data_IF_172439189105
#
_entry.id   IF_172439189105
#
_cell.length_a   1.000
_cell.length_b   1.000
_cell.length_c   1.000
_cell.angle_alpha   90.00
_cell.angle_beta   90.00
_cell.angle_gamma   90.00
#
_symmetry.space_group_name_H-M   'P 1'
#
loop_
_entity.id
_entity.type
_entity.pdbx_description
1 polymer ?
#
# COMPACT_ATOMS: atom_id res chain seq x y z
N UNK A 1 2.91 12.78 6.93
CA UNK A 1 2.15 12.83 6.28
C UNK A 1 1.18 11.60 5.97
N UNK A 2 0.10 11.25 5.38
CA UNK A 2 -0.48 10.05 4.98
C UNK A 2 0.13 9.45 3.73
N UNK A 3 0.51 8.09 4.17
CA UNK A 3 0.91 7.06 3.28
C UNK A 3 0.02 5.84 3.24
N UNK A 4 -0.49 5.58 2.05
CA UNK A 4 -0.71 4.32 1.68
C UNK A 4 0.24 3.13 1.17
N UNK A 5 0.37 2.05 1.41
CA UNK A 5 0.99 1.12 0.94
C UNK A 5 -0.11 -0.64 0.22
N UNK A 6 0.68 -0.08 -1.08
CA UNK A 6 -0.68 -0.95 -2.00
C UNK A 6 0.25 -2.78 -1.76
N UNK A 7 -0.87 -3.92 -2.14
CA UNK A 7 -1.14 -4.82 -1.80
C UNK A 7 0.32 -5.41 -2.32
N UNK A 8 1.28 -5.31 -2.84
CA UNK A 8 2.86 -6.28 -3.34
C UNK A 8 3.27 -5.40 -2.29
N UNK A 9 3.83 -4.07 -2.04
CA UNK A 9 4.54 -4.03 -0.68
C UNK A 9 4.10 -4.65 0.49
N UNK A 10 3.12 -4.85 0.76
CA UNK A 10 2.59 -5.42 1.88
C UNK A 10 3.01 -7.03 2.37
N UNK A 11 2.72 -7.93 0.79
CA UNK A 11 2.94 -8.59 0.60
C UNK A 11 4.87 -8.86 0.41
N UNK A 12 5.06 -8.26 0.03
CA UNK A 12 6.82 -8.28 -0.17
C UNK A 12 7.60 -8.05 1.62
N UNK A 13 6.83 -7.47 2.61
CA UNK A 13 6.77 -7.47 3.79
C UNK A 13 7.28 -8.74 4.91
N UNK A 14 5.57 -9.33 3.81
CA UNK A 14 5.38 -10.54 4.81
C UNK A 14 6.41 -11.36 4.68
N UNK A 15 6.53 -11.73 3.36
CA UNK A 15 7.63 -12.89 2.71
C UNK A 15 8.99 -12.46 2.49
N UNK A 16 9.38 -11.48 2.99
CA UNK A 16 11.02 -10.86 3.26
C UNK A 16 11.12 -10.21 4.32
N UNK A 17 10.69 -10.65 5.48
CA UNK A 17 10.73 -9.49 6.55
C UNK A 17 12.15 -8.50 6.65
N UNK A 18 13.37 -8.46 6.25
CA UNK A 18 14.32 -7.95 5.95
C UNK A 18 14.72 -7.57 4.81
N UNK A 19 13.94 -7.26 3.89
CA UNK A 19 13.37 -6.38 2.65
C UNK A 19 13.45 -4.95 2.46
N UNK A 20 13.61 -4.16 1.53
CA UNK A 20 12.99 -3.08 1.86
C UNK A 20 12.26 -2.71 1.45
N UNK A 21 11.15 -3.43 0.90
CA UNK A 21 9.90 -3.19 1.22
C UNK A 21 9.03 -3.26 2.72
N UNK A 22 9.74 -3.87 3.44
CA UNK A 22 9.70 -4.05 4.59
C UNK A 22 9.90 -3.25 5.84
N UNK A 23 11.37 -2.65 5.66
CA UNK A 23 11.52 -1.67 5.97
C UNK A 23 11.00 -0.24 6.01
N UNK A 24 10.56 -0.52 4.59
CA UNK A 24 9.54 1.19 4.43
C UNK A 24 8.28 0.94 4.71
N UNK A 25 7.70 0.13 5.29
CA UNK A 25 6.36 -0.04 5.48
C UNK A 25 6.52 0.07 7.26
N UNK A 26 7.21 -0.37 8.02
CA UNK A 26 7.16 -0.24 9.33
C UNK A 26 8.38 1.28 9.55
N UNK A 27 8.71 1.64 8.78
CA UNK A 27 9.05 3.14 8.87
C UNK A 27 7.84 4.44 8.79
N UNK A 28 6.93 3.73 7.32
CA UNK A 28 5.49 4.91 7.37
C UNK A 28 4.58 4.71 8.43
N UNK A 29 4.80 3.29 8.64
CA UNK A 29 3.98 3.04 10.50
C UNK A 29 3.86 3.21 11.73
N UNK A 30 5.57 3.83 11.70
CA UNK A 30 6.37 4.45 12.96
C UNK A 30 6.22 5.91 12.51
N UNK A 31 6.48 6.55 11.63
CA UNK A 31 6.72 7.61 11.21
C UNK A 31 5.90 8.91 10.85
N UNK A 32 4.66 8.19 10.05
CA UNK A 32 3.30 8.46 9.46
C UNK A 32 2.23 7.76 9.51
N UNK A 33 0.95 8.60 9.02
CA UNK A 33 0.06 8.11 8.78
C UNK A 33 -0.45 7.02 7.94
N UNK A 34 -0.80 5.66 7.84
CA UNK A 34 -0.31 4.43 7.10
C UNK A 34 -1.89 4.80 7.15
N UNK A 35 -2.33 4.36 5.61
CA UNK A 35 -3.58 4.13 5.37
C UNK A 35 -3.63 2.98 4.68
N UNK A 36 -4.39 2.49 4.54
CA UNK A 36 -4.89 0.88 3.69
C UNK A 36 -6.49 1.23 3.44
N UNK A 37 -6.87 0.54 2.30
CA UNK A 37 -8.21 0.43 2.09
C UNK A 37 -8.48 -0.91 2.20
N UNK A 38 -10.03 -1.35 2.14
CA UNK A 38 -10.39 -2.62 2.24
C UNK A 38 -9.89 -3.53 0.95
N UNK A 39 -9.83 -3.01 0.03
CA UNK A 39 -9.69 -3.87 -1.37
C UNK A 39 -8.00 -4.22 -1.14
N UNK A 40 -7.14 -3.16 -0.56
CA UNK A 40 -5.67 -3.80 -0.39
C UNK A 40 -5.76 -5.09 0.53
N UNK A 41 -6.90 -4.98 2.15
CA UNK A 41 -6.53 -5.97 2.66
C UNK A 41 -7.29 -7.11 2.54
N UNK A 42 -8.31 -7.04 1.66
CA UNK A 42 -8.77 -8.34 0.87
C UNK A 42 -8.13 -8.82 0.20
N UNK A 43 -7.22 -8.39 -1.01
CA UNK A 43 -6.38 -8.60 -2.20
C UNK A 43 -5.09 -9.35 -1.11
N UNK A 44 -4.55 -9.13 -0.24
CA UNK A 44 -3.53 -9.91 0.58
C UNK A 44 -4.37 -10.98 1.22
N UNK A 45 -5.58 -11.03 1.52
CA UNK A 45 -5.67 -11.88 2.62
C UNK A 45 -6.04 -13.49 1.46
N UNK A 46 -6.58 -12.75 -0.08
CA UNK A 46 -6.94 -13.97 -0.67
C UNK A 46 -5.35 -14.19 -1.81
N UNK A 47 -4.61 -13.14 -2.21
CA UNK A 47 -3.35 -13.87 -2.18
C UNK A 47 -2.60 -14.96 -1.69
N UNK A 48 -2.29 -14.89 -0.44
CA UNK A 48 -2.00 -15.45 0.62
C UNK A 48 -2.65 -16.58 0.79
N UNK A 49 -4.05 -16.53 1.16
CA UNK A 49 -4.78 -17.99 1.41
C UNK A 49 -4.51 -18.71 0.09
N UNK A 50 -4.25 -18.04 -1.39
CA UNK A 50 -4.47 -19.47 -2.17
C UNK A 50 -2.62 -19.40 -2.64
N UNK A 51 -1.68 -18.69 -2.06
CA UNK A 51 -0.32 -19.25 -2.28
C UNK A 51 0.30 -19.07 -1.50
N UNK A 52 0.14 -18.71 -0.40
CA UNK A 52 0.76 -19.09 0.66
C UNK A 52 -0.10 -19.26 1.80
N UNK A 53 -0.90 -20.25 1.68
CA UNK A 53 -2.09 -20.41 3.34
C UNK A 53 -1.08 -20.60 4.13
N UNK A 54 0.25 -21.21 4.57
CA UNK A 54 1.41 -21.13 5.85
C UNK A 54 1.49 -19.79 6.49
N UNK A 55 1.42 -18.92 5.70
CA UNK A 55 1.30 -17.38 6.26
C UNK A 55 0.41 -17.10 6.38
N UNK A 56 -0.96 -17.22 6.78
CA UNK A 56 -2.35 -16.98 6.48
C UNK A 56 -2.13 -16.28 8.41
N UNK A 57 -1.45 -16.94 8.95
CA UNK A 57 -1.15 -16.49 10.47
C UNK A 57 -0.42 -15.28 10.76
N UNK A 58 1.00 -15.44 10.22
CA UNK A 58 1.59 -14.52 10.31
C UNK A 58 0.90 -12.99 9.61
N UNK A 59 0.01 -12.93 8.42
CA UNK A 59 -0.42 -12.11 7.68
C UNK A 59 -1.03 -11.37 9.13
N UNK A 60 -2.02 -11.79 9.58
CA UNK A 60 -3.26 -11.66 10.67
C UNK A 60 -2.19 -10.68 11.63
N UNK A 61 -1.03 -11.13 12.31
CA UNK A 61 -0.18 -10.98 13.24
C UNK A 61 0.01 -9.29 13.40
N UNK A 62 1.03 -9.30 11.32
CA UNK A 62 1.40 -8.01 10.70
C UNK A 62 0.07 -7.07 10.84
N UNK A 63 -0.51 -7.78 10.26
CA UNK A 63 -1.81 -6.48 10.22
C UNK A 63 -2.03 -6.13 11.43
N UNK A 64 -2.33 -6.53 12.43
CA UNK A 64 -2.33 -6.53 13.99
C UNK A 64 -1.72 -5.55 14.87
N UNK A 65 -0.53 -5.54 14.24
CA UNK A 65 0.64 -5.03 14.61
C UNK A 65 0.77 -3.78 13.80
N UNK A 66 0.51 -3.43 13.12
CA UNK A 66 0.50 -2.23 12.05
C UNK A 66 -0.50 -1.34 12.44
N UNK A 67 -0.66 -0.33 13.09
CA UNK A 67 -1.29 1.03 13.05
C UNK A 67 -1.58 1.56 12.19
N UNK A 68 -2.92 1.69 11.37
CA UNK A 68 -3.32 1.95 9.51
C UNK A 68 -4.44 2.69 10.44
N UNK A 69 -5.05 3.51 9.36
CA UNK A 69 -6.48 4.02 9.13
C UNK A 69 -6.78 3.30 8.34
N UNK A 70 -8.19 2.62 8.25
CA UNK A 70 -8.85 1.91 7.30
C UNK A 70 -10.12 2.41 6.17
N UNK A 71 -9.77 2.39 5.18
CA UNK A 71 -10.73 3.50 4.16
C UNK A 71 -11.67 2.26 3.44
N UNK A 72 -12.78 2.64 3.18
CA UNK A 72 -13.76 1.86 2.67
C UNK A 72 -13.65 2.63 1.06
N UNK A 73 -13.21 1.84 0.38
CA UNK A 73 -12.75 2.23 -1.16
C UNK A 73 -14.11 2.54 -2.45
N UNK A 74 -14.21 3.46 -2.36
CA UNK A 74 -15.41 3.96 -3.18
C UNK A 74 -15.86 2.85 -4.59
N UNK A 75 -16.81 2.58 -5.08
CA UNK A 75 -17.36 1.92 -6.18
C UNK A 75 -17.28 2.73 -7.36
N UNK A 76 -17.79 4.11 -7.04
CA UNK A 76 -18.40 4.32 -8.10
C UNK A 76 -16.36 5.78 -8.51
N UNK A 77 -16.07 5.83 -9.81
CA UNK A 77 -15.18 6.37 -10.45
C UNK A 77 -14.93 7.00 -12.00
N UNK A 78 -14.43 7.60 -12.18
CA UNK A 78 -13.72 7.56 -13.52
C UNK A 78 -12.25 6.80 -13.28
N UNK A 79 -12.31 6.16 -14.31
CA UNK A 79 -10.96 5.43 -14.74
C UNK A 79 -9.39 6.14 -15.11
N UNK A 80 -8.95 6.28 -13.85
CA UNK A 80 -7.65 6.87 -14.26
C UNK A 80 -6.46 6.12 -14.17
N UNK A 81 -6.22 4.74 -13.82
CA UNK A 81 -5.24 3.74 -13.70
C UNK A 81 -6.00 2.92 -15.33
N UNK A 82 -4.83 2.34 -15.97
CA UNK A 82 -5.18 1.28 -16.69
C UNK A 82 -5.46 -0.14 -16.17
N UNK A 83 -4.98 -0.33 -14.94
CA UNK A 83 -5.35 -1.69 -14.59
C UNK A 83 -6.80 -1.82 -14.00
N UNK A 84 -8.45 -1.91 -14.42
CA UNK A 84 -8.99 -1.83 -12.89
C UNK A 84 -9.34 -2.36 -11.91
N UNK A 85 -8.62 -3.08 -11.55
CA UNK A 85 -8.30 -3.81 -10.41
C UNK A 85 -7.82 -2.63 -9.63
N UNK A 86 -6.80 -1.98 -9.83
CA UNK A 86 -6.45 -0.78 -9.31
C UNK A 86 -6.87 0.54 -8.70
N UNK A 87 -7.71 0.39 -9.52
CA UNK A 87 -8.57 1.73 -9.68
C UNK A 87 -9.78 1.88 -8.15
N UNK A 88 -10.47 0.78 -7.27
CA UNK A 88 -10.58 0.96 -6.18
C UNK A 88 -9.44 1.48 -4.98
N UNK A 89 -8.19 1.20 -5.05
CA UNK A 89 -6.82 1.41 -4.25
C UNK A 89 -6.55 2.64 -4.95
N UNK A 90 -6.27 3.59 -5.71
CA UNK A 90 -6.55 5.02 -6.00
C UNK A 90 -7.71 6.02 -5.86
N UNK A 91 -9.08 4.76 -6.04
CA UNK A 91 -9.75 6.13 -5.30
C UNK A 91 -10.02 6.30 -3.92
N UNK A 92 -9.56 5.12 -3.24
CA UNK A 92 -9.28 4.97 -1.33
C UNK A 92 -8.21 5.94 -1.22
N UNK A 93 -6.98 6.20 -1.36
CA UNK A 93 -5.75 6.94 -2.07
C UNK A 93 -6.33 8.87 -2.12
N UNK A 94 -7.32 9.07 -3.29
CA UNK A 94 -7.89 10.44 -3.34
C UNK A 94 -8.60 10.71 -2.52
N UNK A 95 -9.64 9.49 -2.04
CA UNK A 95 -10.85 10.01 -1.20
C UNK A 95 -9.69 10.29 0.56
N UNK A 96 -9.05 9.32 0.60
CA UNK A 96 -8.52 9.42 1.94
C UNK A 96 -7.48 11.01 1.93
N UNK A 97 -7.35 11.72 0.90
CA UNK A 97 -6.48 12.79 1.11
C UNK A 97 -4.98 12.06 1.36
N UNK A 98 -4.80 11.15 0.85
CA UNK A 98 -3.33 10.33 0.78
C UNK A 98 -2.48 11.19 0.04
N UNK A 99 -1.19 11.41 0.61
CA UNK A 99 -0.08 12.47 0.22
C UNK A 99 0.73 11.74 -0.55
N UNK A 100 1.32 10.21 -0.30
CA UNK A 100 2.01 9.46 -1.33
C UNK A 100 1.44 8.14 -1.25
N UNK A 101 1.67 7.59 -2.49
CA UNK A 101 1.10 5.79 -2.52
C UNK A 101 2.41 5.30 -2.88
N UNK A 102 2.77 4.52 -1.54
CA UNK A 102 4.34 3.72 -2.13
C UNK A 102 3.44 2.43 -2.84
N UNK A 103 4.02 1.88 -3.97
CA UNK A 103 3.82 0.69 -4.83
C UNK A 103 4.79 0.39 -5.62
N UNK A 104 5.36 -0.99 -6.13
CA UNK A 104 5.95 -1.25 -7.06
C UNK A 104 5.73 -1.46 -8.38
N UNK A 105 4.40 -0.78 -8.44
CA UNK A 105 3.66 -1.61 -9.75
C UNK A 105 3.46 -0.55 -10.58
N UNK A 106 4.21 -0.74 -11.84
CA UNK A 106 4.75 0.57 -12.72
C UNK A 106 3.37 1.38 -13.37
N UNK A 107 2.09 0.83 -12.80
CA UNK A 107 0.69 1.50 -13.57
C UNK A 107 0.55 2.58 -12.30
N UNK A 108 0.75 2.49 -11.11
CA UNK A 108 1.03 3.48 -10.24
C UNK A 108 1.61 4.48 -10.62
N UNK A 109 2.81 3.70 -10.96
CA UNK A 109 4.02 4.71 -10.57
C UNK A 109 4.22 5.50 -11.98
N UNK A 110 3.21 5.26 -13.00
CA UNK A 110 3.16 6.32 -14.27
C UNK A 110 1.72 7.37 -14.28
N UNK A 111 1.46 7.29 -12.76
CA UNK A 111 0.12 8.19 -13.02
C UNK A 111 1.22 9.78 -12.46
N UNK A 112 0.38 10.55 -13.18
CA UNK A 112 0.81 11.84 -13.29
C UNK A 112 -0.51 12.99 -12.36
N UNK A 113 -0.65 12.96 -10.50
CA UNK A 113 -1.78 13.67 -10.13
C UNK A 113 -0.86 14.68 -9.48
N UNK A 114 -1.55 15.96 -9.34
CA UNK A 114 -1.21 16.93 -8.42
C UNK A 114 -1.46 16.78 -7.08
N UNK A 115 -2.70 16.06 -6.15
CA UNK A 115 -2.64 15.90 -5.21
C UNK A 115 -2.02 14.63 -4.44
N UNK A 116 -1.40 13.61 -5.32
CA UNK A 116 -1.65 12.13 -4.97
C UNK A 116 -0.09 11.72 -5.82
N UNK A 117 1.23 11.72 -5.04
CA UNK A 117 2.30 11.21 -5.19
C UNK A 117 2.19 9.69 -5.56
N UNK A 118 3.01 9.13 -6.31
CA UNK A 118 2.99 7.55 -6.42
C UNK A 118 4.81 7.11 -6.34
N UNK A 119 5.22 6.64 -5.47
CA UNK A 119 6.82 5.86 -5.58
C UNK A 119 7.08 4.54 -5.57
N UNK A 120 7.88 4.25 -5.66
CA UNK A 120 8.18 2.92 -5.34
C UNK A 120 8.92 3.03 -4.08
N UNK A 121 9.18 1.68 -3.28
CA UNK A 121 10.07 1.84 -2.21
C UNK A 121 11.25 2.49 -1.70
N UNK A 122 11.93 1.95 -2.71
CA UNK A 122 13.38 2.78 -2.77
C UNK A 122 13.36 4.32 -3.20
N UNK A 123 12.58 4.85 -3.80
CA UNK A 123 12.41 6.31 -3.68
C UNK A 123 11.87 6.87 -2.76
N UNK A 124 10.86 6.54 -1.77
CA UNK A 124 10.60 7.09 -0.79
C UNK A 124 11.65 6.39 0.29
N UNK A 125 12.14 5.66 0.35
CA UNK A 125 13.62 5.17 1.84
C UNK A 125 14.44 6.11 1.51
N UNK A 126 14.79 7.15 -0.20
CA UNK A 126 15.59 7.74 -0.07
C UNK A 126 15.23 8.68 0.33
N UNK A 127 13.99 9.55 -0.06
CA UNK A 127 13.42 10.68 0.15
C UNK A 127 13.68 10.79 1.68
N UNK A 128 12.74 9.83 2.20
CA UNK A 128 12.52 9.95 3.57
C UNK A 128 14.28 10.05 4.39
N UNK A 129 15.11 9.21 3.85
CA UNK A 129 16.85 9.61 4.29
C UNK A 129 17.35 10.95 4.24
N UNK A 130 16.65 11.75 3.14
CA UNK A 130 17.14 13.11 3.20
C UNK A 130 17.10 14.36 4.12
N UNK A 131 16.12 13.62 5.24
CA UNK A 131 15.01 14.75 5.98
C UNK A 131 16.01 14.58 7.55
#
# INVERSE_FOLDING_TARGET
MKVMADTNVIISALLFPDSLPAKVLLHIASNHDLVLCDHIVTEIRDVISLKRPDLLSDLEVLLAQLSYELIIAPQDSSRLIQDPKDQPILNAAILAGVDVLVSGDKHFLKLDLESLRTMAPAEFWQMEQRC
#
